data_IF_570749376593
#
_entry.id   IF_570749376593
#
_cell.length_a   1.000
_cell.length_b   1.000
_cell.length_c   1.000
_cell.angle_alpha   90.00
_cell.angle_beta   90.00
_cell.angle_gamma   90.00
#
_symmetry.space_group_name_H-M   'P 1'
#
loop_
_entity.id
_entity.type
_entity.pdbx_description
1 polymer ?
#
# COMPACT_ATOMS: atom_id res chain seq x y z
N UNK A 1 -10.78 -6.22 14.15
CA UNK A 1 -9.64 -6.66 13.56
C UNK A 1 -8.89 -6.92 14.76
N UNK A 2 -9.04 -7.76 15.34
CA UNK A 2 -7.92 -8.36 16.43
C UNK A 2 -7.07 -7.56 17.12
N UNK A 3 -6.17 -7.31 17.96
CA UNK A 3 -4.81 -6.59 18.00
C UNK A 3 -3.70 -7.23 17.77
N UNK A 4 -3.75 -8.85 18.11
CA UNK A 4 -2.56 -9.64 17.67
C UNK A 4 -2.82 -9.62 15.95
N UNK A 5 -3.97 -9.65 15.32
CA UNK A 5 -3.84 -9.46 13.69
C UNK A 5 -3.17 -8.12 13.10
N UNK A 6 -3.76 -7.15 14.15
CA UNK A 6 -3.62 -5.64 13.35
C UNK A 6 -1.89 -5.64 13.63
N UNK A 7 -1.06 -6.21 15.10
CA UNK A 7 0.11 -5.91 14.97
C UNK A 7 0.71 -6.94 14.10
N UNK A 8 0.64 -8.24 13.77
CA UNK A 8 0.97 -8.82 12.76
C UNK A 8 1.12 -8.43 11.26
N UNK A 9 -0.23 -7.55 11.08
CA UNK A 9 0.07 -6.99 10.06
C UNK A 9 1.00 -5.79 9.94
N UNK A 10 1.23 -4.75 10.60
CA UNK A 10 2.30 -4.09 10.83
C UNK A 10 3.42 -4.43 11.06
N UNK A 11 3.88 -5.82 11.27
CA UNK A 11 4.87 -6.29 11.17
C UNK A 11 5.87 -6.01 10.28
N UNK A 12 4.80 -6.28 8.60
CA UNK A 12 5.69 -5.92 7.24
C UNK A 12 6.15 -4.71 7.24
N UNK A 13 5.54 -3.29 7.73
CA UNK A 13 6.22 -2.46 7.56
C UNK A 13 7.38 -2.05 8.63
N UNK A 14 7.23 -2.22 9.99
CA UNK A 14 7.71 -1.95 10.71
C UNK A 14 9.19 -2.78 11.21
N UNK A 15 9.53 -3.84 10.51
CA UNK A 15 10.45 -4.67 10.15
C UNK A 15 11.92 -3.96 10.21
N UNK A 16 11.97 -3.34 9.37
CA UNK A 16 12.96 -2.25 8.85
C UNK A 16 13.11 -1.07 9.84
N UNK A 17 11.92 -0.16 10.48
CA UNK A 17 11.96 0.37 11.72
C UNK A 17 11.75 0.31 13.00
N UNK A 18 12.06 -0.75 13.60
CA UNK A 18 12.18 -0.84 14.61
C UNK A 18 13.56 -1.16 14.77
N UNK A 19 14.11 -1.81 14.10
CA UNK A 19 15.85 -1.46 14.41
C UNK A 19 16.90 -0.47 14.08
N UNK A 20 16.09 0.56 13.22
CA UNK A 20 16.48 2.03 13.15
C UNK A 20 16.38 2.75 14.48
N UNK A 21 15.31 2.79 15.16
CA UNK A 21 14.82 3.23 16.34
C UNK A 21 15.58 2.56 17.12
N UNK A 22 15.73 1.75 17.58
CA UNK A 22 16.85 0.56 18.63
C UNK A 22 18.00 1.67 18.28
N UNK A 23 18.47 1.65 16.96
CA UNK A 23 20.02 2.28 17.27
C UNK A 23 20.12 3.76 17.18
N UNK A 24 19.30 4.09 16.50
CA UNK A 24 18.99 5.68 16.45
C UNK A 24 19.47 6.52 17.42
N UNK A 25 18.64 5.90 18.92
CA UNK A 25 18.96 6.41 20.61
C UNK A 25 18.20 8.40 20.14
N UNK A 26 17.51 8.24 19.57
CA UNK A 26 16.62 9.74 19.26
C UNK A 26 15.29 9.50 19.11
N UNK A 27 14.12 10.59 19.49
CA UNK A 27 12.80 10.19 19.35
C UNK A 27 12.04 9.90 17.85
N UNK A 28 11.02 8.90 18.07
CA UNK A 28 10.33 8.70 16.87
C UNK A 28 10.06 9.81 15.58
N UNK A 29 9.46 10.51 16.57
CA UNK A 29 9.17 11.78 15.50
C UNK A 29 10.16 12.56 14.86
N UNK A 30 11.39 12.76 15.47
CA UNK A 30 12.69 13.60 15.08
C UNK A 30 13.52 12.09 13.84
N UNK A 31 13.27 11.23 14.26
CA UNK A 31 13.99 10.39 13.26
C UNK A 31 13.14 10.23 12.27
N UNK A 32 11.90 10.15 12.39
CA UNK A 32 10.97 10.23 11.21
C UNK A 32 11.18 11.33 10.58
N UNK A 33 11.49 12.45 10.66
CA UNK A 33 11.78 14.00 9.97
C UNK A 33 13.00 13.23 9.38
N UNK A 34 14.12 12.76 9.92
CA UNK A 34 15.49 12.40 9.49
C UNK A 34 15.34 11.55 7.76
N UNK A 35 14.48 10.58 8.30
CA UNK A 35 14.25 9.77 7.27
C UNK A 35 13.83 10.26 6.19
N UNK A 36 12.88 11.23 5.86
CA UNK A 36 12.48 12.20 4.99
C UNK A 36 13.02 12.98 4.55
N UNK A 37 14.47 13.53 5.17
CA UNK A 37 15.79 13.84 4.52
C UNK A 37 16.54 13.00 3.61
N UNK A 38 16.61 12.13 4.44
CA UNK A 38 18.02 11.45 3.88
C UNK A 38 17.63 11.18 2.00
N UNK A 39 18.94 11.27 1.59
CA UNK A 39 18.91 10.41 0.01
C UNK A 39 17.98 8.88 0.05
N UNK A 40 17.55 9.53 -1.79
CA UNK A 40 16.46 8.09 -1.43
C UNK A 40 17.35 6.94 -1.83
N UNK A 41 16.85 5.41 -1.14
CA UNK A 41 17.56 4.45 -1.23
C UNK A 41 18.65 4.02 -0.15
N UNK A 42 18.66 5.38 0.74
CA UNK A 42 20.03 4.81 1.38
C UNK A 42 19.11 3.95 2.50
N UNK A 43 17.62 4.35 2.98
CA UNK A 43 17.23 3.38 3.80
C UNK A 43 15.91 2.63 3.10
N UNK A 44 15.90 1.36 3.57
CA UNK A 44 14.68 0.35 3.14
C UNK A 44 13.16 1.47 3.03
N UNK A 45 12.52 1.44 1.99
CA UNK A 45 11.33 2.08 1.52
C UNK A 45 10.43 1.80 2.59
N UNK A 46 10.12 0.89 3.33
CA UNK A 46 9.71 0.68 4.46
C UNK A 46 9.52 1.68 5.74
N UNK A 47 11.22 2.01 5.96
CA UNK A 47 11.18 3.03 7.03
C UNK A 47 10.70 4.72 6.33
N UNK A 48 10.45 5.08 5.04
CA UNK A 48 9.82 6.52 4.30
C UNK A 48 8.84 6.08 4.73
N UNK A 49 7.75 4.82 4.14
CA UNK A 49 6.11 4.24 4.43
C UNK A 49 5.89 4.67 5.85
N UNK A 50 6.71 3.96 6.75
CA UNK A 50 6.47 4.15 8.35
C UNK A 50 6.81 5.72 9.04
N UNK A 51 7.87 6.61 8.46
CA UNK A 51 8.06 7.89 9.09
C UNK A 51 6.76 8.73 8.35
N UNK A 52 5.96 8.73 7.19
CA UNK A 52 4.98 9.20 6.73
C UNK A 52 3.86 9.19 7.35
N UNK A 53 3.54 7.75 8.37
CA UNK A 53 2.71 7.79 8.96
C UNK A 53 2.56 8.16 9.99
N UNK A 54 3.97 8.52 11.26
CA UNK A 54 4.31 9.32 12.09
C UNK A 54 4.09 10.58 12.13
N UNK A 55 4.34 11.25 10.90
CA UNK A 55 4.13 12.80 10.50
C UNK A 55 2.92 13.08 10.57
N UNK A 56 2.39 14.37 11.07
CA UNK A 56 1.45 15.49 10.11
C UNK A 56 2.11 16.30 9.19
N UNK A 57 1.27 16.60 8.56
CA UNK A 57 0.76 17.59 7.23
C UNK A 57 0.78 18.78 8.18
N UNK A 58 1.67 19.86 7.94
CA UNK A 58 1.45 21.10 8.74
C UNK A 58 0.78 21.92 7.92
N UNK A 59 -0.11 21.39 6.86
CA UNK A 59 -1.43 22.37 6.55
C UNK A 59 -2.34 21.88 6.37
N UNK A 60 -2.43 20.51 6.48
CA UNK A 60 -3.87 20.18 6.69
C UNK A 60 -4.25 19.09 7.88
N UNK A 61 -3.29 19.21 8.58
CA UNK A 61 -3.72 18.44 10.22
C UNK A 61 -3.34 16.78 9.60
N UNK A 62 -4.01 16.42 9.07
CA UNK A 62 -3.82 15.41 8.24
C UNK A 62 -2.77 14.06 8.38
N UNK A 63 -2.48 12.94 8.22
CA UNK A 63 -1.32 11.81 8.87
C UNK A 63 -0.76 12.60 6.81
N UNK A 64 0.89 12.39 6.63
CA UNK A 64 1.58 12.98 5.51
C UNK A 64 1.30 11.82 4.53
N UNK A 65 1.20 12.46 3.36
CA UNK A 65 0.09 12.12 2.04
C UNK A 65 -1.05 11.40 2.07
N UNK A 66 -2.21 11.57 4.01
CA UNK A 66 -3.35 11.24 2.98
C UNK A 66 -3.96 12.46 3.47
N UNK A 67 -3.59 13.40 3.76
CA UNK A 67 -4.73 14.69 3.30
C UNK A 67 -5.45 14.78 2.36
N UNK A 68 -6.87 15.71 2.53
CA UNK A 68 -7.91 15.64 1.00
C UNK A 68 -7.12 15.77 -0.28
N UNK A 69 -8.00 15.89 -1.16
CA UNK A 69 -7.42 15.84 -2.69
C UNK A 69 -6.86 17.31 -3.25
N UNK A 70 -7.05 18.45 -2.16
CA UNK A 70 -6.76 20.22 -2.37
C UNK A 70 -5.13 19.89 -1.63
N UNK A 71 -4.99 19.33 -1.05
CA UNK A 71 -3.62 19.25 -0.42
C UNK A 71 -2.36 19.40 -0.96
N UNK A 72 -1.81 20.45 -1.36
CA UNK A 72 -0.48 20.27 -1.73
C UNK A 72 0.86 19.64 -1.10
N UNK A 73 0.81 19.90 -0.48
CA UNK A 73 1.72 18.94 0.80
C UNK A 73 1.76 17.87 1.00
N UNK A 74 0.24 17.43 0.97
CA UNK A 74 0.32 15.70 1.14
C UNK A 74 0.35 15.44 -0.45
N UNK A 75 0.05 15.69 -1.51
CA UNK A 75 0.40 15.30 -2.81
C UNK A 75 1.90 15.45 -3.20
N UNK A 76 2.79 16.47 -3.12
CA UNK A 76 4.52 15.96 -3.18
C UNK A 76 4.32 15.33 -2.02
N UNK A 77 4.30 14.79 -1.08
CA UNK A 77 4.86 13.82 0.12
C UNK A 77 4.50 12.40 -0.50
N UNK A 78 3.45 12.23 -1.00
CA UNK A 78 2.98 11.56 -1.63
C UNK A 78 3.59 11.06 -3.36
N UNK A 79 3.75 12.12 -3.77
CA UNK A 79 5.18 11.82 -4.83
C UNK A 79 6.04 11.52 -4.58
N UNK A 80 6.76 11.95 -3.95
CA UNK A 80 7.81 11.93 -3.51
C UNK A 80 8.28 10.45 -2.85
N UNK A 81 7.00 10.15 -2.26
CA UNK A 81 7.65 8.17 -1.81
C UNK A 81 8.07 7.51 -3.29
N UNK A 82 6.97 8.01 -4.01
CA UNK A 82 7.17 6.70 -5.39
C UNK A 82 8.54 7.14 -6.04
N UNK A 83 9.79 8.62 -5.72
CA UNK A 83 11.16 8.40 -5.72
C UNK A 83 11.78 7.08 -5.31
N UNK A 84 11.46 6.35 -4.65
CA UNK A 84 12.17 4.97 -4.48
C UNK A 84 12.51 4.20 -5.54
N UNK A 85 11.07 4.01 -6.12
CA UNK A 85 11.21 2.85 -7.55
C UNK A 85 11.74 3.54 -8.97
N UNK A 86 12.23 4.97 -8.71
CA UNK A 86 12.97 4.93 -9.68
C UNK A 86 14.36 5.67 -9.34
N UNK A 87 14.69 6.44 -8.14
CA UNK A 87 15.81 6.59 -7.71
C UNK A 87 16.65 6.13 -6.86
N UNK A 88 15.98 5.18 -6.00
CA UNK A 88 16.68 3.93 -4.78
C UNK A 88 17.74 3.38 -5.25
N UNK A 89 16.59 1.81 -5.72
CA UNK A 89 16.94 1.13 -6.42
C UNK A 89 16.13 -0.51 -7.13
N UNK A 90 15.71 0.26 -7.83
CA UNK A 90 14.43 -0.68 -8.10
C UNK A 90 14.40 -2.41 -8.46
N UNK A 91 15.61 -2.69 -8.03
CA UNK A 91 16.01 -4.10 -8.33
C UNK A 91 15.87 -4.65 -6.83
N UNK A 92 15.93 -3.98 -6.10
CA UNK A 92 15.74 -4.00 -4.51
C UNK A 92 14.55 -4.59 -4.12
N UNK A 93 13.39 -3.96 -4.63
CA UNK A 93 12.15 -4.47 -4.01
C UNK A 93 11.26 -5.81 -4.89
N UNK A 94 10.93 -6.34 -4.30
CA UNK A 94 9.83 -7.80 -4.94
C UNK A 94 8.70 -6.24 -5.74
N UNK A 95 8.01 -7.67 -6.54
CA UNK A 95 6.81 -7.24 -6.90
C UNK A 95 5.67 -7.33 -6.46
N UNK A 96 5.65 -8.28 -4.73
CA UNK A 96 4.94 -8.27 -3.95
C UNK A 96 5.07 -7.13 -2.54
N UNK A 97 6.33 -6.77 -2.72
CA UNK A 97 6.95 -5.19 -1.61
C UNK A 97 5.98 -4.61 -2.48
N UNK A 98 6.20 -4.22 -3.48
CA UNK A 98 5.63 -2.93 -4.56
C UNK A 98 4.13 -2.98 -3.87
N UNK A 99 3.55 -4.23 -4.71
CA UNK A 99 2.05 -4.21 -4.74
C UNK A 99 1.74 -4.29 -2.91
N UNK A 100 2.25 -4.75 -2.27
CA UNK A 100 1.77 -4.09 -0.72
C UNK A 100 1.73 -2.69 -0.28
N UNK A 101 2.81 -2.22 -0.89
CA UNK A 101 3.29 -0.62 -0.67
C UNK A 101 1.76 0.42 -1.60
N UNK A 102 1.81 0.11 -2.36
CA UNK A 102 0.23 0.41 -3.37
C UNK A 102 -0.84 -0.03 -2.85
N UNK A 103 -1.45 -1.06 -1.79
CA UNK A 103 -2.07 -1.28 -1.48
C UNK A 103 -2.41 -0.27 -0.20
N UNK A 104 -1.47 -0.13 0.53
CA UNK A 104 -1.12 0.73 1.78
C UNK A 104 -1.26 2.17 1.51
N UNK A 105 -0.62 2.95 0.79
CA UNK A 105 -1.25 3.61 -0.19
C UNK A 105 -2.28 4.16 -0.35
N UNK A 106 -3.00 3.22 -0.96
CA UNK A 106 -4.45 3.44 -1.50
C UNK A 106 -5.71 3.32 -0.26
N UNK A 107 -5.18 2.37 0.22
CA UNK A 107 -5.76 2.04 1.70
C UNK A 107 -6.31 2.92 2.75
N UNK A 108 -4.83 3.58 3.07
CA UNK A 108 -4.98 4.50 3.65
C UNK A 108 -5.58 6.37 3.55
N UNK A 109 -5.57 6.27 2.18
CA UNK A 109 -6.25 7.40 2.00
C UNK A 109 -7.39 7.50 0.41
N UNK A 110 -8.59 6.10 0.71
CA UNK A 110 -9.32 5.54 0.14
C UNK A 110 -10.33 6.79 -0.78
N UNK A 111 -10.23 8.15 -0.11
CA UNK A 111 -11.05 9.00 -0.54
C UNK A 111 -9.99 9.92 -1.80
N UNK A 112 -8.91 9.70 -1.64
CA UNK A 112 -8.42 9.81 -3.05
C UNK A 112 -8.05 9.38 -4.24
N UNK A 113 -9.11 8.34 -4.03
CA UNK A 113 -8.90 6.91 -4.71
C UNK A 113 -10.54 6.81 -5.16
N UNK A 114 -10.00 5.90 -6.92
CA UNK A 114 -11.56 5.72 -7.41
C UNK A 114 -11.92 4.09 -6.38
N UNK A 115 -13.54 3.80 -6.13
CA UNK A 115 -13.62 3.16 -5.18
C UNK A 115 -12.86 1.72 -6.31
N UNK A 116 -13.75 1.92 -7.31
CA UNK A 116 -13.20 0.27 -7.87
C UNK A 116 -11.77 -0.17 -7.24
N UNK A 117 -10.92 0.91 -7.22
CA UNK A 117 -9.42 0.56 -7.08
C UNK A 117 -8.94 0.35 -5.28
N UNK A 118 -10.18 1.07 -4.72
CA UNK A 118 -9.85 0.85 -2.95
C UNK A 118 -10.63 -0.42 -2.87
N UNK A 119 -12.06 -1.46 -3.82
CA UNK A 119 -12.27 -2.40 -3.51
C UNK A 119 -11.24 -3.20 -3.86
N UNK A 120 -10.64 -3.29 -4.89
CA UNK A 120 -9.46 -4.19 -5.62
C UNK A 120 -8.30 -4.52 -4.70
N UNK A 121 -7.75 -3.25 -3.72
CA UNK A 121 -6.90 -3.44 -3.04
C UNK A 121 -7.17 -3.65 -1.63
N UNK A 122 -9.06 -3.82 -1.30
CA UNK A 122 -9.61 -4.51 0.03
C UNK A 122 -9.52 -6.43 -0.21
N UNK A 123 -9.54 -6.24 -1.41
CA UNK A 123 -9.88 -7.88 -1.96
C UNK A 123 -8.40 -8.51 -2.48
N UNK A 124 -7.50 -8.01 -2.16
CA UNK A 124 -6.20 -8.76 -3.09
C UNK A 124 -4.98 -8.44 -1.77
N UNK A 125 -5.67 -7.39 -0.87
CA UNK A 125 -4.42 -7.23 0.45
C UNK A 125 -4.12 -9.08 1.07
N UNK A 126 -5.55 -9.06 1.95
CA UNK A 126 -4.88 -10.53 2.57
C UNK A 126 -3.80 -11.52 1.52
N UNK A 127 -4.12 -11.72 0.82
CA UNK A 127 -3.10 -12.22 -0.72
C UNK A 127 -1.91 -12.10 0.03
N UNK A 128 -1.61 -10.33 -0.68
CA UNK A 128 -0.20 -10.06 -0.53
C UNK A 128 0.46 -10.23 0.69
N UNK A 129 -0.28 -10.38 1.73
CA UNK A 129 0.09 -10.20 3.23
C UNK A 129 1.13 -11.88 3.33
N UNK A 130 0.46 -12.77 2.26
CA UNK A 130 0.70 -14.07 2.20
C UNK A 130 1.97 -14.23 1.42
N UNK A 131 2.14 -13.32 1.18
CA UNK A 131 3.46 -13.46 -0.49
C UNK A 131 2.40 -13.82 -2.11
N UNK A 132 1.47 -13.93 -1.75
CA UNK A 132 0.93 -13.81 -3.20
C UNK A 132 0.06 -13.12 -4.05
N UNK A 133 1.38 -12.57 -5.41
CA UNK A 133 0.92 -11.58 -5.72
C UNK A 133 0.28 -12.15 -7.25
N UNK A 134 -0.66 -11.48 -7.78
CA UNK A 134 -1.49 -11.72 -8.44
C UNK A 134 -0.69 -11.47 -9.90
N UNK A 135 -0.99 -12.37 -10.70
CA UNK A 135 0.01 -12.19 -12.13
C UNK A 135 -1.20 -10.64 -12.70
N UNK A 136 -1.08 -10.13 -13.91
CA UNK A 136 -1.71 -9.44 -14.85
C UNK A 136 -3.39 -9.61 -14.72
N UNK A 137 -2.82 -10.89 -15.29
CA UNK A 137 -4.40 -11.58 -16.30
C UNK A 137 -5.07 -11.45 -14.64
N UNK A 138 -5.04 -12.21 -13.68
CA UNK A 138 -5.82 -12.16 -12.64
C UNK A 138 -6.54 -10.76 -11.86
N UNK A 139 -5.63 -10.46 -12.29
CA UNK A 139 -6.00 -8.42 -11.18
C UNK A 139 -6.84 -8.13 -12.24
N UNK A 140 -6.75 -8.39 -13.80
CA UNK A 140 -7.60 -7.62 -14.56
C UNK A 140 -8.83 -8.41 -14.36
N UNK A 141 -9.38 -9.78 -14.24
CA UNK A 141 -10.20 -10.29 -14.53
C UNK A 141 -11.17 -10.08 -12.77
N UNK A 142 -10.18 -10.16 -11.81
CA UNK A 142 -11.38 -9.39 -10.49
C UNK A 142 -11.64 -7.86 -10.37
N UNK A 143 -10.83 -7.21 -11.51
CA UNK A 143 -11.11 -5.44 -11.96
C UNK A 143 -12.78 -5.60 -12.70
N UNK A 144 -12.47 -6.75 -13.29
CA UNK A 144 -13.66 -7.24 -14.38
C UNK A 144 -14.97 -7.11 -13.51
N UNK A 145 -14.91 -8.33 -12.53
CA UNK A 145 -16.14 -8.23 -11.61
C UNK A 145 -16.68 -7.60 -10.65
N UNK A 146 -15.08 -6.49 -10.00
CA UNK A 146 -15.58 -5.25 -9.56
C UNK A 146 -16.43 -4.25 -10.51
N UNK A 147 -16.05 -4.23 -11.79
CA UNK A 147 -16.72 -3.31 -12.48
C UNK A 147 -18.16 -3.64 -12.66
N UNK A 148 -18.56 -5.13 -12.83
CA UNK A 148 -19.53 -5.67 -12.71
C UNK A 148 -20.73 -5.69 -11.47
N UNK A 149 -20.02 -4.82 -10.96
CA UNK A 149 -21.08 -4.57 -9.31
C UNK A 149 -21.30 -6.14 -8.36
N UNK A 150 -20.34 -6.78 -9.12
CA UNK A 150 -20.18 -7.98 -8.17
C UNK A 150 -19.44 -8.48 -6.78
N UNK A 151 -18.77 -7.55 -6.14
CA UNK A 151 -18.29 -7.31 -5.07
C UNK A 151 -18.71 -8.45 -3.72
N UNK A 152 -19.86 -8.24 -4.07
CA UNK A 152 -19.98 -9.62 -3.06
C UNK A 152 -19.96 -10.65 -3.34
N UNK A 153 -19.91 -11.29 -4.64
CA UNK A 153 -19.33 -13.17 -4.55
C UNK A 153 -17.79 -13.09 -4.39
N UNK A 154 -17.11 -11.54 -5.06
CA UNK A 154 -15.65 -11.55 -4.63
C UNK A 154 -15.23 -11.84 -2.98
N UNK A 155 -15.77 -11.26 -2.34
CA UNK A 155 -15.41 -11.19 -0.30
C UNK A 155 -15.80 -12.30 -0.40
N UNK A 156 -16.37 -13.93 -0.91
CA UNK A 156 -16.30 -14.82 -0.13
C UNK A 156 -15.66 -15.62 -0.74
N UNK A 157 -14.88 -15.33 -1.71
CA UNK A 157 -13.54 -16.12 -2.25
C UNK A 157 -12.58 -15.94 -0.73
N UNK A 158 -11.97 -16.98 -0.94
CA UNK A 158 -10.73 -17.34 0.32
C UNK A 158 -9.36 -18.07 -0.04
N UNK A 159 -9.22 -17.82 -1.55
CA UNK A 159 -8.02 -17.94 -2.27
C UNK A 159 -7.62 -16.81 -3.68
N UNK A 160 -6.57 -16.46 -3.68
CA UNK A 160 -6.54 -15.79 -4.93
C UNK A 160 -6.78 -16.37 -6.23
N UNK A 161 -6.51 -17.74 -6.19
CA UNK A 161 -7.26 -18.28 -6.88
C UNK A 161 -8.68 -18.31 -7.42
N UNK A 162 -9.41 -18.76 -6.50
CA UNK A 162 -11.15 -18.16 -6.40
C UNK A 162 -11.16 -16.84 -6.88
N UNK A 163 -10.68 -15.96 -6.36
CA UNK A 163 -10.79 -14.46 -6.46
C UNK A 163 -10.93 -14.37 -8.28
N UNK A 164 -9.79 -14.88 -8.31
CA UNK A 164 -9.42 -14.77 -10.39
C UNK A 164 -10.00 -16.03 -11.07
N UNK A 165 -10.79 -16.90 -10.26
CA UNK A 165 -11.55 -18.06 -11.35
C UNK A 165 -13.01 -17.89 -10.98
N UNK A 166 -13.40 -16.84 -11.02
CA UNK A 166 -14.73 -16.71 -11.27
C UNK A 166 -15.26 -17.04 -12.68
N UNK A 167 -16.26 -17.65 -12.63
CA UNK A 167 -17.14 -17.25 -14.44
C UNK A 167 -16.93 -16.46 -14.64
N UNK A 168 -16.39 -15.93 -15.78
CA UNK A 168 -16.26 -14.53 -16.77
C UNK A 168 -17.55 -13.96 -16.77
N UNK A 169 -17.26 -12.30 -17.10
CA UNK A 169 -18.35 -11.69 -16.72
C UNK A 169 -18.81 -11.26 -18.22
N UNK A 170 -20.31 -11.67 -18.58
CA UNK A 170 -20.84 -11.32 -19.97
C UNK A 170 -20.41 -10.44 -21.06
N UNK A 171 -19.29 -9.45 -20.84
CA UNK A 171 -18.94 -8.68 -22.03
C UNK A 171 -17.44 -8.77 -22.48
N UNK A 172 -17.41 -10.17 -21.40
CA UNK A 172 -15.57 -10.16 -21.48
C UNK A 172 -15.68 -11.71 -22.11
N UNK A 173 -15.47 -11.99 -23.33
CA UNK A 173 -15.55 -12.82 -23.97
C UNK A 173 -14.02 -13.64 -23.42
N UNK A 174 -13.84 -15.17 -23.00
CA UNK A 174 -12.59 -15.58 -23.32
C UNK A 174 -12.34 -15.89 -24.75
N UNK A 175 -10.96 -15.35 -24.79
CA UNK A 175 -10.34 -15.37 -25.89
C UNK A 175 -9.15 -16.55 -25.51
#
# INVERSE_FOLDING_TARGET
MCLVCAELVDQFWTLDWRPLVEVSGIPELELAELVLLEDVGKLPWTCTDVAMTLLRCPACGAELGTGDLPCLRCRVADEQRWAWDHMGYPDRMTGNEHAMRVARMVLRAPHRQRETIVQGWRLTMPFLLLGELPTTAQAQRIRAHILAERYDELVRCRSLRELAGLPSVPWRKED
#
